data_IF_384969960289
#
_entry.id   IF_384969960289
#
_cell.length_a   1.000
_cell.length_b   1.000
_cell.length_c   1.000
_cell.angle_alpha   90.00
_cell.angle_beta   90.00
_cell.angle_gamma   90.00
#
_symmetry.space_group_name_H-M   'P 1'
#
loop_
_entity.id
_entity.type
_entity.pdbx_description
1 polymer ?
#
# COMPACT_ATOMS: atom_id res chain seq x y z
N UNK A 1 -2.69 49.42 56.94
CA UNK A 1 -2.90 49.18 55.51
C UNK A 1 -2.12 48.43 54.49
N UNK A 2 -1.07 48.79 54.58
CA UNK A 2 0.07 48.76 52.97
C UNK A 2 0.93 47.65 53.53
N UNK A 3 1.03 47.05 54.66
CA UNK A 3 1.28 45.61 54.56
C UNK A 3 0.81 44.21 53.79
N UNK A 4 -0.88 44.62 53.90
CA UNK A 4 -1.46 43.35 53.33
C UNK A 4 -1.58 43.35 51.67
N UNK A 5 -0.98 44.47 51.26
CA UNK A 5 -1.27 44.71 49.89
C UNK A 5 0.02 43.63 49.20
N UNK A 6 1.10 43.89 49.98
CA UNK A 6 2.50 42.85 49.03
C UNK A 6 2.33 41.61 48.94
N UNK A 7 1.56 40.85 49.77
CA UNK A 7 1.41 39.37 49.47
C UNK A 7 0.27 38.99 48.43
N UNK A 8 -0.77 39.89 48.74
CA UNK A 8 -1.55 39.60 47.54
C UNK A 8 -1.01 39.96 46.12
N UNK A 9 -0.23 41.15 45.72
CA UNK A 9 0.35 41.54 44.53
C UNK A 9 1.34 40.30 43.94
N UNK A 10 2.31 39.77 44.84
CA UNK A 10 3.04 38.52 44.68
C UNK A 10 2.28 37.44 44.34
N UNK A 11 1.12 36.87 45.05
CA UNK A 11 -0.18 35.69 44.70
C UNK A 11 -0.74 35.92 43.14
N UNK A 12 -1.16 37.23 42.84
CA UNK A 12 -1.35 37.58 41.44
C UNK A 12 -0.34 37.72 40.64
N UNK A 13 0.67 38.47 41.12
CA UNK A 13 1.95 37.83 39.89
C UNK A 13 2.27 36.54 39.85
N UNK A 14 1.98 35.85 40.79
CA UNK A 14 2.24 34.11 40.29
C UNK A 14 1.59 33.70 39.41
N UNK A 15 -0.11 33.98 39.73
CA UNK A 15 -1.00 33.46 38.74
C UNK A 15 -1.16 33.79 37.59
N UNK A 16 -0.56 35.12 37.35
CA UNK A 16 -0.23 35.66 35.85
C UNK A 16 0.81 34.78 35.02
N UNK A 17 1.73 34.76 35.89
CA UNK A 17 3.56 33.98 35.60
C UNK A 17 2.72 32.54 34.96
N UNK A 18 1.69 31.56 35.61
CA UNK A 18 1.02 30.26 35.46
C UNK A 18 0.54 30.36 34.32
N UNK A 19 -0.71 31.40 34.12
CA UNK A 19 -1.39 31.55 33.21
C UNK A 19 -0.26 31.63 31.46
N UNK A 20 0.80 32.72 32.48
CA UNK A 20 0.98 32.80 30.59
C UNK A 20 2.24 31.33 30.46
N UNK A 21 2.81 30.88 31.18
CA UNK A 21 3.17 29.87 30.90
C UNK A 21 2.45 28.56 30.15
N UNK A 22 1.12 28.53 31.33
CA UNK A 22 0.41 27.56 30.05
C UNK A 22 0.02 28.10 28.67
N UNK A 23 -0.47 29.09 28.76
CA UNK A 23 -0.49 29.64 27.17
C UNK A 23 0.90 29.25 26.17
N UNK A 24 2.09 29.91 26.54
CA UNK A 24 3.44 29.20 26.15
C UNK A 24 3.57 27.93 25.77
N UNK A 25 2.71 26.63 26.68
CA UNK A 25 2.93 25.59 26.60
C UNK A 25 2.46 25.07 25.86
N UNK A 26 0.60 25.50 25.24
CA UNK A 26 -0.12 25.25 24.79
C UNK A 26 -0.13 25.46 22.95
N UNK A 27 0.90 26.90 23.19
CA UNK A 27 0.98 27.02 21.82
C UNK A 27 2.58 26.18 20.98
N UNK A 28 3.06 26.15 21.95
CA UNK A 28 4.54 25.29 21.39
C UNK A 28 3.67 23.67 21.19
N UNK A 29 3.12 23.02 21.76
CA UNK A 29 2.44 22.28 21.62
C UNK A 29 1.52 21.83 20.25
N UNK A 30 0.64 22.95 20.07
CA UNK A 30 0.16 23.24 18.91
C UNK A 30 0.89 23.23 17.11
N UNK A 31 2.09 23.85 17.68
CA UNK A 31 2.85 24.61 16.51
C UNK A 31 3.96 23.29 16.30
N UNK A 32 4.58 22.17 16.96
CA UNK A 32 5.31 21.62 17.35
C UNK A 32 4.93 20.21 16.32
N UNK A 33 6.04 19.93 15.27
CA UNK A 33 5.67 18.47 14.77
C UNK A 33 6.03 17.43 15.25
N UNK A 34 4.87 16.47 15.30
CA UNK A 34 4.53 15.33 15.77
C UNK A 34 5.89 14.37 15.47
N UNK A 35 6.82 13.54 16.39
CA UNK A 35 8.03 12.59 15.98
C UNK A 35 7.54 11.08 15.67
N UNK A 36 6.36 11.07 16.89
CA UNK A 36 5.25 9.53 15.96
C UNK A 36 5.50 9.14 14.57
N UNK A 37 6.34 7.93 14.35
CA UNK A 37 6.29 6.92 13.22
C UNK A 37 4.73 6.30 13.08
N UNK A 38 4.50 5.79 12.31
CA UNK A 38 3.35 5.02 12.14
C UNK A 38 3.85 3.37 12.01
N UNK A 39 3.20 2.78 12.54
CA UNK A 39 3.41 1.03 12.05
C UNK A 39 3.05 0.85 10.26
N UNK A 40 4.08 0.45 10.02
CA UNK A 40 3.70 0.25 8.59
C UNK A 40 2.82 -0.89 8.30
N UNK A 41 3.36 -2.37 9.10
CA UNK A 41 2.40 -3.33 9.16
C UNK A 41 0.76 -3.08 9.17
N UNK A 42 0.76 -2.30 9.99
CA UNK A 42 -1.02 -1.78 10.76
C UNK A 42 -1.61 -1.05 9.36
N UNK A 43 -0.23 -0.36 9.36
CA UNK A 43 -0.92 1.24 7.88
C UNK A 43 -1.51 0.46 6.21
N UNK A 44 -0.92 -1.03 6.33
CA UNK A 44 -0.58 -1.67 5.04
C UNK A 44 -1.78 -2.99 5.84
N UNK A 45 -2.14 -3.03 6.75
CA UNK A 45 -3.28 -4.02 7.33
C UNK A 45 -2.74 -5.45 7.04
N UNK A 46 -1.76 -5.52 7.21
CA UNK A 46 -0.36 -6.95 6.78
C UNK A 46 -1.00 -7.82 7.92
N UNK A 47 -1.43 -8.73 8.30
CA UNK A 47 -1.88 -9.68 9.17
C UNK A 47 -1.13 -10.75 9.45
N UNK A 48 -0.21 -11.52 8.15
CA UNK A 48 0.58 -12.90 8.27
C UNK A 48 1.65 -12.60 7.13
N UNK A 49 2.55 -13.41 7.88
CA UNK A 49 4.02 -13.26 7.00
C UNK A 49 4.12 -13.58 5.34
N UNK A 50 2.85 -14.49 4.97
CA UNK A 50 2.64 -14.54 3.96
C UNK A 50 1.53 -13.82 2.95
N UNK A 51 1.27 -12.69 3.98
CA UNK A 51 0.86 -11.56 3.46
C UNK A 51 1.29 -10.51 2.76
N UNK A 52 1.56 -9.64 1.31
CA UNK A 52 1.48 -8.75 1.26
C UNK A 52 0.76 -7.29 0.62
N UNK A 53 0.93 -6.26 1.57
CA UNK A 53 -0.46 -5.33 0.79
C UNK A 53 -0.16 -5.07 -0.61
N UNK A 54 -1.20 -4.87 -1.74
CA UNK A 54 -1.54 -4.84 -3.05
C UNK A 54 -1.93 -3.41 -3.00
N UNK A 55 -0.61 -2.54 -3.79
CA UNK A 55 -1.05 -0.87 -4.48
C UNK A 55 -0.17 -1.34 -5.88
N UNK A 56 -1.90 -0.68 -6.40
CA UNK A 56 -2.27 -0.61 -7.62
C UNK A 56 -2.11 0.70 -7.90
N UNK A 57 -1.22 1.12 -9.09
CA UNK A 57 -1.17 2.61 -9.57
C UNK A 57 -1.24 3.70 -8.53
N UNK A 58 -0.46 3.37 -7.76
CA UNK A 58 -0.31 4.17 -6.27
C UNK A 58 -1.75 4.41 -5.34
N UNK A 59 -2.75 3.60 -5.89
CA UNK A 59 -3.42 3.48 -4.55
C UNK A 59 -3.38 2.11 -3.83
N UNK A 60 -3.74 2.10 -2.70
CA UNK A 60 -3.41 0.66 -2.05
C UNK A 60 -4.98 0.08 -1.97
N UNK A 61 -4.94 -1.25 -2.33
CA UNK A 61 -6.27 -2.24 -2.61
C UNK A 61 -6.82 -2.64 -1.31
N UNK A 62 -8.08 -2.88 -1.14
CA UNK A 62 -8.43 -3.67 -0.09
C UNK A 62 -7.45 -5.39 -0.42
N UNK A 63 -7.63 -5.88 -1.62
CA UNK A 63 -7.24 -6.93 -1.90
C UNK A 63 -5.52 -7.19 -1.12
N UNK A 64 -5.69 -8.95 -1.10
CA UNK A 64 -3.96 -8.70 -0.62
C UNK A 64 -3.67 -9.58 -1.85
N UNK A 65 -1.89 -9.88 -1.88
CA UNK A 65 -1.04 -10.83 -2.09
C UNK A 65 -1.10 -12.00 -1.21
N UNK A 66 -0.92 -12.72 -1.62
CA UNK A 66 0.02 -14.28 -0.81
C UNK A 66 1.53 -14.50 -1.41
N UNK A 67 1.90 -14.41 -0.92
CA UNK A 67 3.57 -15.05 -0.56
C UNK A 67 3.60 -16.61 -0.69
N UNK A 68 3.58 -17.24 -1.61
CA UNK A 68 3.98 -19.22 -1.46
C UNK A 68 5.13 -19.60 -1.88
N UNK A 69 5.72 -20.01 -1.41
CA UNK A 69 7.26 -21.09 -1.94
C UNK A 69 7.67 -19.52 -3.06
N UNK A 70 7.73 -18.44 -2.17
CA UNK A 70 8.81 -17.40 -2.93
C UNK A 70 7.79 -16.54 -3.96
N UNK A 71 6.80 -17.01 -4.53
CA UNK A 71 5.71 -16.62 -5.37
C UNK A 71 4.39 -15.87 -4.76
N UNK A 72 4.37 -14.69 -6.14
CA UNK A 72 3.54 -13.84 -5.77
C UNK A 72 2.03 -14.37 -6.70
N UNK A 73 1.49 -14.42 -5.61
CA UNK A 73 -0.22 -14.62 -5.83
C UNK A 73 -0.97 -13.92 -5.85
N UNK A 74 -1.78 -13.77 -6.79
CA UNK A 74 -3.37 -12.44 -5.92
C UNK A 74 -4.49 -13.00 -6.15
N UNK A 75 -5.32 -12.79 -5.67
CA UNK A 75 -7.20 -13.30 -6.10
C UNK A 75 -7.68 -13.11 -7.41
N UNK A 76 -8.28 -14.12 -8.06
CA UNK A 76 -8.75 -14.59 -9.37
C UNK A 76 -9.59 -13.10 -9.49
N UNK A 77 -10.51 -12.88 -8.57
CA UNK A 77 -11.88 -11.61 -8.62
C UNK A 77 -10.74 -9.78 -8.60
N UNK A 78 -9.79 -10.24 -7.76
CA UNK A 78 -8.77 -8.83 -8.30
C UNK A 78 -8.23 -8.92 -9.54
N UNK A 79 -7.64 -9.60 -10.02
CA UNK A 79 -7.55 -9.86 -11.68
C UNK A 79 -8.42 -9.40 -12.20
N UNK A 80 -9.26 -10.49 -12.89
CA UNK A 80 -10.54 -10.10 -13.45
C UNK A 80 -11.13 -8.49 -13.17
N UNK A 81 -11.42 -8.32 -11.81
CA UNK A 81 -12.06 -6.51 -12.37
C UNK A 81 -11.09 -5.57 -11.38
N UNK A 82 -10.00 -5.59 -11.61
CA UNK A 82 -9.12 -4.04 -11.80
C UNK A 82 -7.83 -4.67 -12.87
N UNK A 83 -7.36 -5.83 -13.50
CA UNK A 83 -6.48 -6.01 -14.08
C UNK A 83 -6.64 -6.41 -15.71
N UNK A 84 -7.35 -7.74 -15.63
CA UNK A 84 -7.71 -7.93 -16.69
C UNK A 84 -8.74 -9.13 -16.73
N UNK A 85 -9.85 -8.76 -17.33
CA UNK A 85 -11.32 -9.20 -17.20
C UNK A 85 -11.46 -10.38 -18.53
N UNK A 86 -10.58 -10.54 -19.23
CA UNK A 86 -10.34 -11.59 -20.03
C UNK A 86 -9.90 -13.23 -19.11
N UNK A 87 -9.70 -13.13 -18.46
CA UNK A 87 -9.24 -13.96 -17.17
C UNK A 87 -10.68 -14.38 -16.32
N UNK A 88 -10.85 -15.45 -16.59
CA UNK A 88 -12.53 -16.63 -16.45
C UNK A 88 -11.80 -17.39 -15.67
N UNK A 89 -12.09 -17.92 -14.09
CA UNK A 89 -11.88 -18.60 -13.24
C UNK A 89 -13.16 -19.43 -13.38
N UNK A 90 -13.26 -21.11 -13.57
CA UNK A 90 -14.26 -22.01 -13.83
C UNK A 90 -14.02 -22.87 -12.33
N UNK A 91 -15.00 -22.52 -11.26
CA UNK A 91 -14.65 -23.49 -10.14
C UNK A 91 -15.03 -24.74 -9.80
N UNK A 92 -16.08 -24.96 -11.35
CA UNK A 92 -16.40 -26.72 -11.66
C UNK A 92 -15.34 -27.50 -11.58
N UNK A 93 -14.78 -27.00 -12.97
CA UNK A 93 -13.68 -27.47 -13.50
C UNK A 93 -12.02 -27.51 -12.84
N UNK A 94 -12.11 -26.37 -11.81
CA UNK A 94 -11.35 -26.06 -11.57
C UNK A 94 -10.21 -25.41 -12.22
N UNK A 95 -10.28 -25.27 -13.66
CA UNK A 95 -9.57 -24.49 -14.87
C UNK A 95 -9.53 -22.65 -14.89
N UNK A 96 -8.53 -22.10 -14.49
CA UNK A 96 -8.32 -20.69 -15.33
C UNK A 96 -8.22 -20.73 -16.65
N UNK A 97 -9.15 -19.93 -17.15
CA UNK A 97 -9.19 -19.60 -18.57
C UNK A 97 -8.86 -18.50 -18.97
N UNK A 98 -8.04 -18.11 -20.39
CA UNK A 98 -7.94 -16.75 -20.72
C UNK A 98 -8.30 -16.81 -22.45
N UNK A 99 -8.96 -16.28 -22.65
CA UNK A 99 -9.20 -16.07 -24.36
C UNK A 99 -8.63 -14.59 -24.90
N UNK A 100 -7.81 -15.15 -26.22
CA UNK A 100 -7.88 -14.15 -27.24
C UNK A 100 -8.81 -13.73 -28.37
N UNK A 101 -8.26 -13.35 -29.25
CA UNK A 101 -9.04 -13.43 -30.29
C UNK A 101 -9.02 -14.89 -31.26
N UNK A 102 -7.92 -15.54 -31.56
CA UNK A 102 -7.35 -16.47 -31.94
C UNK A 102 -7.23 -18.20 -31.02
N UNK A 103 -7.16 -17.56 -29.91
CA UNK A 103 -6.67 -18.94 -28.63
C UNK A 103 -7.27 -18.90 -27.21
N UNK A 104 -7.35 -20.10 -27.09
CA UNK A 104 -8.11 -20.31 -25.78
C UNK A 104 -7.00 -20.59 -24.93
N UNK A 105 -6.29 -20.46 -23.69
CA UNK A 105 -5.80 -20.54 -22.98
C UNK A 105 -5.82 -21.59 -21.56
N UNK A 106 -5.61 -22.40 -21.15
CA UNK A 106 -6.16 -22.92 -20.34
C UNK A 106 -5.20 -23.78 -19.01
N UNK A 107 -5.20 -23.14 -17.49
CA UNK A 107 -4.46 -23.70 -16.70
C UNK A 107 -5.47 -24.35 -15.97
N UNK A 108 -5.22 -25.53 -15.63
CA UNK A 108 -5.98 -25.95 -14.33
C UNK A 108 -5.04 -26.14 -12.74
N UNK A 109 -5.66 -26.09 -12.23
CA UNK A 109 -5.28 -25.59 -10.25
C UNK A 109 -4.02 -26.66 -10.03
N UNK A 110 -3.45 -25.80 -9.60
CA UNK A 110 -1.85 -26.91 -8.46
C UNK A 110 -0.99 -27.74 -9.91
N UNK A 111 -1.92 -27.11 -11.18
CA UNK A 111 -0.36 -27.69 -12.65
C UNK A 111 0.66 -26.55 -12.62
N UNK A 112 1.94 -27.04 -13.00
CA UNK A 112 2.99 -26.05 -13.69
C UNK A 112 2.79 -26.09 -15.24
N UNK A 113 1.65 -26.86 -15.81
CA UNK A 113 1.49 -26.53 -17.31
C UNK A 113 0.23 -25.83 -17.73
N UNK A 114 0.25 -25.11 -18.88
CA UNK A 114 -0.98 -24.42 -19.15
C UNK A 114 -0.31 -24.60 -20.48
N UNK A 115 -2.49 -24.73 -20.97
CA UNK A 115 -2.56 -24.93 -22.85
C UNK A 115 -2.42 -23.87 -23.18
N UNK A 116 -2.03 -23.95 -24.72
CA UNK A 116 -2.88 -22.97 -25.63
C UNK A 116 -3.04 -23.28 -26.83
N UNK A 117 -4.26 -23.63 -26.87
CA UNK A 117 -5.01 -24.16 -27.86
C UNK A 117 -4.97 -25.85 -27.65
N UNK A 118 -4.05 -26.09 -28.64
CA UNK A 118 -3.61 -27.85 -28.56
C UNK A 118 -1.98 -27.41 -28.27
N UNK A 119 -1.28 -26.76 -27.81
CA UNK A 119 0.14 -26.75 -27.36
C UNK A 119 -0.01 -26.81 -25.74
N UNK A 120 1.15 -27.71 -24.91
CA UNK A 120 1.09 -27.70 -23.34
C UNK A 120 2.51 -27.07 -23.57
N UNK A 121 2.65 -26.09 -22.28
CA UNK A 121 3.76 -25.45 -22.03
C UNK A 121 3.64 -25.53 -20.75
N UNK A 122 4.90 -25.45 -20.37
CA UNK A 122 5.52 -25.65 -18.65
C UNK A 122 5.84 -23.88 -17.84
N UNK A 123 5.19 -23.78 -16.99
CA UNK A 123 5.61 -22.11 -16.54
C UNK A 123 6.41 -22.44 -15.64
N UNK A 124 7.08 -23.60 -15.04
CA UNK A 124 7.78 -24.19 -14.23
C UNK A 124 7.36 -23.76 -12.63
N UNK A 125 6.24 -23.38 -12.41
CA UNK A 125 5.26 -23.67 -10.85
C UNK A 125 4.11 -23.37 -10.95
N UNK A 126 3.19 -23.99 -9.55
CA UNK A 126 1.95 -23.78 -10.48
C UNK A 126 1.31 -22.64 -10.20
N UNK A 127 0.52 -22.59 -11.77
CA UNK A 127 0.15 -20.69 -12.03
C UNK A 127 -1.34 -20.58 -11.27
N UNK A 128 -1.86 -21.63 -10.88
CA UNK A 128 -3.59 -21.25 -10.02
C UNK A 128 -2.78 -22.32 -8.96
N UNK A 129 -3.66 -22.30 -7.52
CA UNK A 129 -4.00 -22.37 -6.79
C UNK A 129 -5.61 -22.05 -5.74
N UNK A 130 -6.46 -23.43 -6.28
CA UNK A 130 -7.63 -23.26 -5.60
C UNK A 130 -7.65 -23.42 -4.45
N UNK A 131 -8.88 -22.10 -3.87
CA UNK A 131 -9.35 -21.76 -2.94
C UNK A 131 -10.49 -22.29 -2.45
N UNK A 132 -11.28 -22.38 -1.20
CA UNK A 132 -12.81 -22.36 -0.64
C UNK A 132 -13.57 -21.56 -1.87
N UNK A 133 -13.42 -20.43 -2.06
CA UNK A 133 -14.09 -19.26 -2.57
C UNK A 133 -13.80 -18.83 -3.85
N UNK A 134 -12.66 -19.27 -4.39
CA UNK A 134 -12.08 -18.54 -5.93
C UNK A 134 -11.04 -19.17 -5.88
N UNK A 135 -10.21 -18.66 -6.39
CA UNK A 135 -8.65 -19.01 -7.22
C UNK A 135 -7.55 -17.69 -6.46
N UNK A 136 -6.42 -18.49 -6.49
CA UNK A 136 -5.09 -17.68 -6.54
C UNK A 136 -4.26 -17.67 -7.68
N UNK A 137 -3.92 -16.78 -8.50
CA UNK A 137 -3.52 -16.64 -9.48
C UNK A 137 -1.93 -16.22 -10.03
N UNK A 138 -1.00 -16.66 -9.65
CA UNK A 138 0.23 -16.64 -9.88
C UNK A 138 0.50 -14.77 -10.98
N UNK A 139 0.89 -13.96 -10.35
CA UNK A 139 1.55 -12.69 -10.52
C UNK A 139 1.98 -12.60 -12.14
N UNK A 140 2.63 -13.54 -11.79
CA UNK A 140 4.08 -13.62 -13.26
C UNK A 140 3.40 -13.92 -14.31
N UNK A 141 2.10 -15.00 -14.21
CA UNK A 141 1.33 -15.18 -15.52
C UNK A 141 0.57 -14.27 -15.88
N UNK A 142 -0.07 -13.52 -15.07
CA UNK A 142 -1.27 -12.34 -14.99
C UNK A 142 -0.24 -11.41 -15.91
N UNK A 143 0.73 -11.17 -15.86
CA UNK A 143 1.68 -10.25 -16.55
C UNK A 143 2.39 -10.78 -17.60
N UNK A 144 2.16 -11.88 -18.06
CA UNK A 144 2.22 -12.21 -19.13
C UNK A 144 0.89 -11.66 -20.15
N UNK A 145 -0.24 -11.97 -19.93
CA UNK A 145 -1.44 -11.54 -20.63
C UNK A 145 -1.94 -10.07 -20.22
N UNK A 146 -1.36 -9.30 -19.16
CA UNK A 146 -1.76 -7.97 -18.99
C UNK A 146 -0.90 -6.89 -19.23
N UNK A 147 -0.98 -5.54 -19.51
CA UNK A 147 0.04 -4.75 -19.88
C UNK A 147 0.52 -4.33 -18.49
N UNK A 148 0.92 -4.92 -17.70
CA UNK A 148 1.38 -4.27 -16.40
C UNK A 148 2.64 -4.82 -16.26
N UNK A 149 3.22 -4.07 -15.13
CA UNK A 149 4.47 -4.24 -14.52
C UNK A 149 4.40 -4.27 -12.55
N UNK A 150 5.04 -5.09 -12.31
CA UNK A 150 5.03 -5.21 -10.54
C UNK A 150 6.61 -5.30 -9.64
N UNK A 151 6.53 -4.60 -8.90
CA UNK A 151 7.70 -4.79 -7.93
C UNK A 151 7.45 -5.22 -6.69
N UNK A 152 7.85 -6.32 -5.64
CA UNK A 152 7.62 -6.42 -4.48
C UNK A 152 8.63 -5.82 -3.53
N UNK A 153 8.48 -5.54 -2.58
CA UNK A 153 9.10 -5.38 -0.98
C UNK A 153 8.73 -6.43 -0.18
N UNK A 154 9.72 -6.39 0.84
CA UNK A 154 10.04 -7.47 2.06
C UNK A 154 9.57 -6.43 3.34
N UNK A 155 9.63 -5.07 3.12
CA UNK A 155 9.70 -4.58 4.52
C UNK A 155 8.99 -2.78 4.42
N UNK A 156 7.59 -2.97 4.40
CA UNK A 156 6.86 -3.93 4.92
C UNK A 156 6.45 -4.28 3.69
N UNK A 157 6.32 -5.77 3.65
CA UNK A 157 5.80 -6.90 2.76
C UNK A 157 4.35 -6.06 1.73
N UNK A 158 5.28 -5.92 0.30
CA UNK A 158 4.21 -5.59 -0.42
C UNK A 158 4.64 -5.59 -1.80
N UNK A 159 3.80 -5.40 -2.40
CA UNK A 159 3.61 -5.85 -4.16
C UNK A 159 2.90 -4.12 -4.97
N UNK A 160 3.89 -3.72 -5.64
CA UNK A 160 3.25 -2.34 -6.25
C UNK A 160 3.31 -2.70 -8.02
N UNK A 161 2.36 -2.87 -7.88
CA UNK A 161 1.38 -3.06 -9.38
C UNK A 161 1.21 -1.52 -10.21
N UNK A 162 2.08 -1.71 -11.43
CA UNK A 162 1.54 -0.33 -12.35
C UNK A 162 0.90 -1.16 -13.59
N UNK A 163 -0.29 -0.42 -13.57
CA UNK A 163 -1.34 -1.06 -15.23
C UNK A 163 -1.34 0.63 -16.02
N UNK A 164 -1.49 1.92 -15.19
CA UNK A 164 -1.89 2.87 -16.04
C UNK A 164 -0.59 3.67 -16.25
N UNK A 165 -0.06 3.22 -17.23
CA UNK A 165 1.84 4.07 -17.85
C UNK A 165 1.59 5.89 -17.60
N UNK A 166 0.59 6.29 -18.55
CA UNK A 166 0.84 7.77 -18.92
C UNK A 166 -0.38 8.33 -17.60
N UNK A 167 -0.60 8.23 -17.08
CA UNK A 167 -1.78 8.61 -15.67
C UNK A 167 -0.33 9.16 -15.01
N UNK A 168 0.32 8.63 -14.57
CA UNK A 168 1.68 8.91 -13.40
C UNK A 168 2.31 10.24 -13.57
N UNK A 169 2.27 11.05 -12.66
CA UNK A 169 2.95 12.24 -12.47
C UNK A 169 3.65 11.74 -11.51
N UNK A 170 5.51 12.81 -11.52
CA UNK A 170 6.42 12.56 -10.66
C UNK A 170 7.01 13.66 -10.49
N UNK A 171 7.56 13.68 -9.12
CA UNK A 171 7.68 15.15 -8.45
C UNK A 171 9.57 14.87 -8.22
N UNK A 172 10.27 15.66 -8.05
CA UNK A 172 11.64 15.46 -7.35
C UNK A 172 11.36 16.30 -5.80
N UNK A 173 12.17 15.76 -5.00
CA UNK A 173 11.68 16.21 -4.11
C UNK A 173 12.96 17.52 -3.25
N UNK A 174 12.35 19.02 -3.44
CA UNK A 174 13.80 19.87 -3.26
C UNK A 174 14.53 19.94 -2.48
N UNK A 175 13.76 19.83 -0.86
CA UNK A 175 14.43 19.83 0.31
C UNK A 175 13.65 18.46 1.19
N UNK A 176 14.62 18.32 2.15
CA UNK A 176 14.35 16.49 2.94
C UNK A 176 13.26 16.82 3.89
N UNK A 177 11.86 16.30 4.01
CA UNK A 177 10.99 16.56 4.75
C UNK A 177 10.61 15.32 5.03
N UNK A 178 9.19 14.58 5.11
CA UNK A 178 8.59 13.92 5.74
C UNK A 178 6.84 13.06 5.02
N UNK A 179 7.19 12.10 4.33
CA UNK A 179 5.74 12.05 4.24
C UNK A 179 4.64 11.68 5.59
N UNK A 180 3.48 12.16 5.54
CA UNK A 180 2.89 11.70 6.69
C UNK A 180 1.63 11.18 6.26
N UNK A 181 1.03 10.07 7.24
CA UNK A 181 -0.27 9.60 6.99
C UNK A 181 -1.39 10.61 6.70
N UNK A 182 -1.83 11.98 6.81
CA UNK A 182 -2.83 12.59 6.64
C UNK A 182 -2.04 14.39 6.56
N UNK A 183 -2.70 15.11 5.64
CA UNK A 183 -1.90 16.49 6.20
C UNK A 183 -2.23 16.82 7.45
N UNK A 184 -0.86 17.91 7.65
CA UNK A 184 -1.02 18.40 8.99
C UNK A 184 0.17 17.58 9.66
N UNK A 185 0.90 18.73 10.64
CA UNK A 185 2.01 18.43 11.68
C UNK A 185 1.97 17.83 12.33
N UNK A 186 0.98 17.43 13.19
CA UNK A 186 0.52 16.33 14.07
C UNK A 186 0.22 14.92 13.37
N UNK A 187 0.05 14.85 12.21
CA UNK A 187 -0.15 13.49 11.65
C UNK A 187 1.14 12.43 11.82
N UNK A 188 0.69 11.32 12.35
CA UNK A 188 2.46 10.22 12.44
C UNK A 188 3.37 10.10 10.48
N UNK A 189 4.19 9.96 11.00
CA UNK A 189 5.21 9.62 9.64
C UNK A 189 4.87 8.65 9.39
N UNK A 190 5.09 8.46 8.34
CA UNK A 190 4.95 7.10 7.32
C UNK A 190 6.78 7.35 6.51
N UNK A 191 7.23 8.26 6.24
CA UNK A 191 8.90 7.69 5.82
C UNK A 191 8.82 9.10 5.81
N UNK A 192 10.51 9.30 6.34
CA UNK A 192 11.15 10.15 5.73
C UNK A 192 12.04 10.19 4.15
N UNK A 193 11.96 11.56 3.77
CA UNK A 193 12.36 11.84 2.17
C UNK A 193 13.85 12.51 2.36
N UNK A 194 14.23 12.31 1.37
CA UNK A 194 15.45 13.43 1.30
C UNK A 194 15.47 14.66 -0.12
N UNK A 195 15.95 15.18 0.75
CA UNK A 195 16.48 16.25 -1.48
C UNK A 195 16.60 15.01 -2.28
N UNK A 196 16.32 15.14 -3.43
CA UNK A 196 17.15 14.80 -4.66
C UNK A 196 15.98 13.58 -4.97
N UNK A 197 15.33 12.63 -3.66
CA UNK A 197 14.43 11.46 -4.24
C UNK A 197 13.29 12.10 -5.30
N UNK A 198 12.59 10.96 -5.88
CA UNK A 198 11.87 10.92 -6.76
C UNK A 198 10.58 10.17 -6.28
N UNK A 199 9.06 10.96 -6.39
CA UNK A 199 8.34 10.93 -5.51
C UNK A 199 6.95 10.80 -6.68
N UNK A 200 5.94 9.83 -6.72
CA UNK A 200 4.54 9.83 -7.13
C UNK A 200 4.11 11.13 -6.88
N UNK A 201 2.99 11.79 -7.61
CA UNK A 201 2.26 12.04 -7.32
C UNK A 201 0.44 11.59 -7.97
N UNK A 202 -0.34 11.61 -6.83
CA UNK A 202 -1.30 11.11 -7.12
C UNK A 202 -2.50 12.58 -7.38
N UNK A 203 -2.44 13.67 -7.05
CA UNK A 203 -3.06 14.64 -6.70
C UNK A 203 -2.49 16.27 -7.20
N UNK A 204 -2.13 17.16 -7.42
CA UNK A 204 -1.20 18.32 -7.38
C UNK A 204 -1.86 19.36 -6.25
N UNK A 205 -3.48 18.86 -6.00
CA UNK A 205 -4.36 20.02 -5.16
C UNK A 205 -4.45 21.32 -5.67
#
# INVERSE_FOLDING_TARGET
>A
MKKKLLPALIVTGLIVLVIIIMGITALINKYTPTKKTEDLKEYFNISSDDEAALVVDNELSDYKAKIIDKKIYVDYKFVHDSLNSRFYWDANENVLLYTTASDIISAAADSNSYSVTKQTNDFGYPIVKATSDSALIALDYVKQYSNITFKSYDDPARVVITSKWDEIDSATVNKSTQVRVKGGIKSPILKEVKKDDKITILDSG
#
